data_IF_108028174292
#
_entry.id   IF_108028174292
#
_cell.length_a   1.000
_cell.length_b   1.000
_cell.length_c   1.000
_cell.angle_alpha   90.00
_cell.angle_beta   90.00
_cell.angle_gamma   90.00
#
_symmetry.space_group_name_H-M   'P 1'
#
loop_
_entity.id
_entity.type
_entity.pdbx_description
1 polymer ?
#
# COMPACT_ATOMS: atom_id res chain seq x y z
N UNK A 1 2.98 -4.61 -22.36
CA UNK A 1 4.08 -3.80 -21.71
C UNK A 1 4.34 -4.25 -20.19
N UNK A 2 5.94 -4.15 -20.21
CA UNK A 2 6.60 -4.62 -19.04
C UNK A 2 6.55 -4.02 -17.73
N UNK A 3 6.72 -5.26 -16.94
CA UNK A 3 6.36 -4.36 -15.78
C UNK A 3 7.33 -3.51 -15.34
N UNK A 4 7.05 -2.59 -14.43
CA UNK A 4 8.00 -1.31 -14.39
C UNK A 4 8.82 -1.81 -12.59
N UNK A 5 9.80 -2.66 -13.41
CA UNK A 5 11.13 -2.21 -11.83
C UNK A 5 11.08 -0.91 -11.52
N UNK A 6 10.85 -1.10 -10.30
CA UNK A 6 11.46 0.23 -9.40
C UNK A 6 12.79 0.86 -9.57
N UNK A 7 13.01 1.73 -10.12
CA UNK A 7 14.04 2.38 -10.22
C UNK A 7 13.97 2.76 -8.91
N UNK A 8 15.38 3.11 -8.77
CA UNK A 8 15.92 3.63 -7.35
C UNK A 8 15.36 5.46 -7.28
N UNK A 9 14.38 5.49 -6.11
CA UNK A 9 13.83 6.40 -5.74
C UNK A 9 14.06 7.30 -4.83
N UNK A 10 13.78 8.51 -4.50
CA UNK A 10 13.89 9.37 -4.07
C UNK A 10 16.02 9.67 -4.19
N UNK A 11 16.33 9.21 -3.43
CA UNK A 11 18.04 9.01 -3.89
C UNK A 11 18.65 7.51 -4.71
N UNK A 12 19.70 8.34 -5.22
CA UNK A 12 20.74 7.29 -5.94
C UNK A 12 21.97 7.25 -5.05
N UNK A 13 22.77 6.05 -5.86
CA UNK A 13 24.41 5.69 -4.80
C UNK A 13 25.62 6.38 -5.12
N UNK A 14 25.19 8.07 -5.23
CA UNK A 14 25.99 9.33 -5.52
C UNK A 14 26.27 9.23 -4.29
N UNK A 15 24.93 9.01 -2.97
CA UNK A 15 24.37 10.17 -2.21
C UNK A 15 25.15 8.71 -0.51
N UNK A 16 26.39 9.01 -0.59
CA UNK A 16 26.75 8.07 0.41
C UNK A 16 27.21 8.54 2.08
N UNK A 17 26.62 9.55 2.49
CA UNK A 17 26.70 10.48 3.54
C UNK A 17 25.65 11.50 3.93
N UNK A 18 24.95 11.69 5.37
CA UNK A 18 24.46 12.96 5.22
C UNK A 18 24.85 13.86 4.94
N UNK A 19 25.90 14.53 5.19
CA UNK A 19 26.55 15.55 4.28
C UNK A 19 26.73 15.47 3.19
N UNK A 20 26.93 14.18 2.37
CA UNK A 20 26.17 14.62 1.13
C UNK A 20 25.22 15.39 0.45
N UNK A 21 24.09 14.15 1.30
CA UNK A 21 23.04 14.04 1.26
C UNK A 21 22.34 16.00 1.56
N UNK A 22 22.78 16.58 2.59
CA UNK A 22 22.50 17.91 2.87
C UNK A 22 23.32 18.80 1.96
N UNK A 23 24.41 18.68 1.23
CA UNK A 23 25.12 19.24 0.16
C UNK A 23 24.27 19.78 -0.99
N UNK A 24 23.97 18.22 -1.65
CA UNK A 24 22.99 18.23 -2.73
C UNK A 24 21.42 19.05 -2.19
N UNK A 25 20.99 18.66 -1.46
CA UNK A 25 20.17 19.42 -0.90
C UNK A 25 19.94 20.80 -1.09
N UNK A 26 20.96 21.56 -0.45
CA UNK A 26 20.90 22.49 -0.64
C UNK A 26 21.15 23.55 -2.05
N UNK A 27 22.07 22.89 -3.19
CA UNK A 27 22.36 22.48 -4.01
C UNK A 27 21.06 22.84 -5.05
N UNK A 28 20.26 21.78 -4.77
CA UNK A 28 18.82 21.76 -5.64
C UNK A 28 17.97 22.27 -5.35
N UNK A 29 18.17 23.19 -4.28
CA UNK A 29 17.08 24.30 -3.54
C UNK A 29 16.80 25.70 -4.62
N UNK A 30 18.34 25.81 -4.94
CA UNK A 30 18.42 27.04 -6.48
C UNK A 30 17.40 26.78 -7.55
N UNK A 31 17.66 25.76 -7.74
CA UNK A 31 16.97 25.05 -9.30
C UNK A 31 15.24 25.02 -9.36
N UNK A 32 14.81 24.37 -8.68
CA UNK A 32 12.85 24.50 -8.93
C UNK A 32 12.79 25.79 -8.52
N UNK A 33 13.15 26.68 -7.31
CA UNK A 33 12.86 27.84 -6.99
C UNK A 33 13.22 29.03 -8.14
N UNK A 34 13.92 28.35 -9.46
CA UNK A 34 14.54 29.18 -10.43
C UNK A 34 13.26 29.24 -11.68
N UNK A 35 12.41 28.02 -11.72
CA UNK A 35 11.86 27.42 -12.79
C UNK A 35 10.47 28.00 -12.42
N UNK A 36 9.45 27.77 -13.12
CA UNK A 36 7.60 28.18 -13.12
C UNK A 36 7.43 27.25 -12.39
N UNK A 37 6.60 27.20 -10.98
CA UNK A 37 6.01 26.05 -9.70
C UNK A 37 5.33 25.25 -10.46
N UNK A 38 4.70 25.16 -11.53
CA UNK A 38 3.82 24.04 -12.66
C UNK A 38 5.00 23.56 -13.32
N UNK A 39 6.07 23.46 -13.31
CA UNK A 39 6.64 22.96 -14.28
C UNK A 39 7.06 21.30 -14.61
N UNK A 40 6.96 20.52 -15.23
CA UNK A 40 6.68 18.85 -14.79
C UNK A 40 7.58 18.21 -14.47
N UNK A 41 8.06 17.47 -13.34
CA UNK A 41 9.45 17.25 -13.16
C UNK A 41 10.07 16.69 -14.40
N UNK A 42 9.68 15.80 -15.16
CA UNK A 42 10.22 15.54 -16.50
C UNK A 42 11.18 16.37 -16.76
N UNK A 43 10.87 17.56 -17.25
CA UNK A 43 11.78 18.63 -17.77
C UNK A 43 12.67 18.64 -17.09
N UNK A 44 13.02 18.56 -15.66
CA UNK A 44 14.37 18.99 -14.92
C UNK A 44 14.57 17.82 -14.45
N UNK A 45 14.03 16.04 -14.71
CA UNK A 45 14.67 15.05 -13.51
C UNK A 45 16.28 14.72 -14.23
N UNK A 46 16.69 15.51 -15.72
CA UNK A 46 18.55 15.14 -15.91
C UNK A 46 19.07 15.30 -15.27
N UNK A 47 19.11 16.57 -14.35
CA UNK A 47 19.93 17.80 -13.81
C UNK A 47 19.62 17.40 -12.42
N UNK A 48 18.36 16.87 -12.00
CA UNK A 48 18.51 16.55 -10.13
C UNK A 48 19.15 15.37 -10.33
N UNK A 49 18.54 14.18 -11.48
CA UNK A 49 19.37 12.73 -11.00
C UNK A 49 20.72 13.39 -11.02
N UNK A 50 21.79 13.56 -12.16
CA UNK A 50 23.44 14.37 -12.00
C UNK A 50 23.72 14.44 -10.78
N UNK A 51 22.91 15.32 -10.07
CA UNK A 51 23.64 16.09 -8.22
C UNK A 51 22.67 14.94 -7.31
N UNK A 52 22.36 13.25 -8.17
CA UNK A 52 22.12 12.54 -7.16
C UNK A 52 20.94 12.29 -6.71
N UNK A 53 19.48 12.88 -6.93
CA UNK A 53 17.90 12.81 -6.82
C UNK A 53 17.76 12.46 -7.72
N UNK A 54 16.75 11.08 -7.64
CA UNK A 54 15.87 10.33 -8.65
C UNK A 54 14.08 10.83 -8.31
N UNK A 55 13.50 10.32 -9.06
CA UNK A 55 11.94 10.50 -8.78
C UNK A 55 11.53 10.25 -7.60
N UNK A 56 10.22 10.49 -7.11
CA UNK A 56 9.47 10.86 -5.39
C UNK A 56 9.31 11.78 -4.74
N UNK A 57 10.47 12.89 -5.45
CA UNK A 57 10.65 14.68 -4.50
C UNK A 57 9.00 15.04 -5.10
N UNK A 58 8.09 14.83 -6.16
CA UNK A 58 7.63 15.87 -6.68
C UNK A 58 6.83 15.71 -8.06
N UNK A 59 5.62 15.69 -8.68
CA UNK A 59 5.40 15.67 -9.91
C UNK A 59 5.17 17.18 -10.59
N UNK A 60 6.30 18.06 -9.64
CA UNK A 60 6.17 19.89 -10.53
C UNK A 60 7.17 20.35 -9.71
N UNK A 61 7.90 21.48 -10.07
CA UNK A 61 8.68 22.44 -9.37
C UNK A 61 8.68 22.92 -7.97
N UNK A 62 7.06 22.83 -7.67
CA UNK A 62 6.81 23.79 -6.68
C UNK A 62 6.89 22.73 -5.70
N UNK A 63 6.42 21.06 -5.71
CA UNK A 63 6.24 20.03 -4.62
C UNK A 63 7.56 19.61 -4.19
N UNK A 64 8.83 19.32 -5.61
CA UNK A 64 9.89 19.23 -5.03
C UNK A 64 10.29 20.33 -4.47
N UNK A 65 10.88 21.46 -4.65
CA UNK A 65 11.04 22.29 -3.52
C UNK A 65 10.66 21.95 -2.81
N UNK A 66 8.96 22.18 -2.12
CA UNK A 66 8.67 21.87 -0.48
C UNK A 66 9.26 20.67 -0.29
N UNK A 67 9.48 19.96 -0.85
CA UNK A 67 9.92 18.21 -0.56
C UNK A 67 11.51 18.60 0.34
N UNK A 68 12.28 18.92 -0.96
CA UNK A 68 13.72 19.56 -0.43
C UNK A 68 13.95 20.77 1.15
N UNK A 69 12.94 21.36 1.02
CA UNK A 69 12.58 22.34 2.14
C UNK A 69 12.40 21.52 3.51
N UNK A 70 11.47 20.63 3.58
CA UNK A 70 11.34 19.58 4.70
C UNK A 70 12.33 19.06 5.05
N UNK A 71 12.88 17.86 4.05
CA UNK A 71 13.83 17.29 4.55
C UNK A 71 15.35 17.84 4.94
N UNK A 72 15.68 19.48 4.14
CA UNK A 72 16.50 19.93 5.19
C UNK A 72 16.15 20.41 6.52
N UNK A 73 14.85 20.97 6.57
CA UNK A 73 14.52 21.63 8.38
C UNK A 73 14.48 20.56 9.00
N UNK A 74 14.15 19.24 8.58
CA UNK A 74 14.59 18.01 9.42
C UNK A 74 15.93 17.98 9.67
N UNK A 75 16.55 18.16 9.05
CA UNK A 75 17.83 17.43 8.88
C UNK A 75 18.92 18.76 10.10
N UNK A 76 18.33 19.82 9.85
CA UNK A 76 19.13 20.82 10.78
C UNK A 76 18.25 21.12 11.86
N UNK A 77 16.61 21.04 12.47
CA UNK A 77 16.34 21.25 13.46
C UNK A 77 14.93 20.11 13.62
N UNK A 78 15.06 19.65 13.93
CA UNK A 78 13.83 18.11 14.06
C UNK A 78 12.83 18.71 14.76
N UNK A 79 11.36 19.46 14.57
CA UNK A 79 10.65 19.76 15.19
C UNK A 79 9.57 18.51 15.52
N UNK A 80 8.73 18.32 17.17
CA UNK A 80 8.04 16.94 17.24
C UNK A 80 7.49 16.66 15.87
N UNK A 81 6.74 17.71 14.91
CA UNK A 81 5.44 17.57 13.97
C UNK A 81 6.36 17.12 12.47
N UNK A 82 7.76 17.36 12.38
CA UNK A 82 8.12 17.30 11.17
C UNK A 82 8.29 16.13 10.95
N UNK A 83 9.02 14.60 11.87
CA UNK A 83 8.67 13.17 10.55
C UNK A 83 7.59 12.93 10.57
N UNK A 84 6.23 13.15 10.91
CA UNK A 84 5.34 12.68 10.78
C UNK A 84 4.78 13.52 9.31
N UNK A 85 4.67 14.57 8.91
CA UNK A 85 4.49 15.22 7.80
C UNK A 85 5.73 14.64 6.56
N UNK A 86 6.93 14.26 7.03
CA UNK A 86 7.99 14.24 6.21
C UNK A 86 7.68 12.43 5.58
N UNK A 87 7.05 11.51 6.87
CA UNK A 87 6.65 10.20 6.77
C UNK A 87 5.67 9.97 6.01
N UNK A 88 4.82 10.83 6.20
CA UNK A 88 3.57 10.59 5.16
C UNK A 88 3.70 10.75 4.20
N UNK A 89 4.63 11.76 3.70
CA UNK A 89 5.12 12.25 2.47
C UNK A 89 5.93 11.49 1.46
N UNK A 90 6.26 10.56 2.13
CA UNK A 90 7.34 9.30 1.19
C UNK A 90 6.91 8.72 0.92
N UNK A 91 6.66 7.74 -0.67
CA UNK A 91 6.22 6.93 -1.33
C UNK A 91 6.49 5.78 -0.53
N UNK A 92 5.92 5.19 0.14
CA UNK A 92 6.04 4.07 1.56
C UNK A 92 5.08 2.94 1.13
N UNK A 93 4.11 3.11 0.96
CA UNK A 93 2.92 2.34 0.61
C UNK A 93 2.73 2.06 -0.58
N UNK A 94 2.66 1.13 -1.34
CA UNK A 94 2.58 0.67 -2.94
C UNK A 94 1.42 -0.43 -3.15
N UNK A 95 1.61 -1.54 -1.78
CA UNK A 95 1.30 -2.76 -1.91
C UNK A 95 0.46 -3.00 -0.10
N UNK A 96 -0.59 -3.16 -0.10
CA UNK A 96 -1.97 -3.13 0.81
C UNK A 96 -2.43 -4.16 1.38
N UNK A 97 -2.11 -4.98 2.32
CA UNK A 97 -3.00 -5.60 2.86
C UNK A 97 -3.42 -6.04 3.75
N UNK A 98 -5.30 -6.41 3.64
CA UNK A 98 -5.98 -6.42 4.56
C UNK A 98 -6.73 -6.87 5.22
N UNK A 99 -6.70 -8.07 6.26
CA UNK A 99 -7.02 -9.49 7.16
C UNK A 99 -8.25 -9.11 7.39
N UNK A 100 -9.12 -10.15 6.96
CA UNK A 100 -10.68 -10.16 7.36
C UNK A 100 -10.97 -11.51 7.09
N UNK A 101 -10.11 -12.75 7.64
CA UNK A 101 -10.27 -14.04 7.80
C UNK A 101 -12.07 -14.70 8.10
N UNK A 102 -12.64 -13.81 8.98
CA UNK A 102 -13.94 -14.08 9.72
C UNK A 102 -15.52 -13.45 9.20
N UNK A 103 -16.17 -14.77 9.12
CA UNK A 103 -17.74 -14.40 7.90
C UNK A 103 -17.57 -14.50 7.05
N UNK A 104 -19.12 -13.50 6.39
CA UNK A 104 -18.72 -14.04 5.15
C UNK A 104 -18.39 -12.72 4.70
N UNK A 105 -17.49 -12.41 3.21
CA UNK A 105 -17.06 -11.14 2.65
C UNK A 105 -17.20 -11.22 1.47
N UNK A 106 -18.08 -10.52 1.09
CA UNK A 106 -18.82 -10.63 -0.24
C UNK A 106 -19.50 -8.96 -0.82
N UNK A 107 -19.87 -8.33 -2.21
CA UNK A 107 -19.82 -7.19 -1.69
C UNK A 107 -21.37 -7.28 -2.12
N UNK A 108 -22.16 -8.82 -2.65
CA UNK A 108 -23.55 -9.20 -2.34
C UNK A 108 -24.22 -9.54 -2.29
N UNK A 109 -25.42 -9.68 -1.77
CA UNK A 109 -25.82 -10.92 -0.76
C UNK A 109 -25.38 -11.75 0.15
N UNK A 110 -24.43 -10.98 0.96
CA UNK A 110 -24.05 -11.34 2.58
C UNK A 110 -25.03 -10.69 3.73
N UNK A 111 -25.71 -9.50 3.31
CA UNK A 111 -26.36 -9.02 4.44
C UNK A 111 -27.11 -9.73 5.18
N UNK A 112 -27.45 -9.84 6.30
CA UNK A 112 -28.00 -10.98 7.09
C UNK A 112 -27.30 -11.91 7.63
N UNK A 113 -25.60 -12.81 6.80
CA UNK A 113 -25.41 -13.63 7.50
C UNK A 113 -24.08 -13.40 8.83
N UNK A 114 -24.21 -14.15 9.24
CA UNK A 114 -23.33 -14.60 10.73
C UNK A 114 -21.98 -13.37 10.38
N UNK A 115 -21.22 -12.75 11.34
CA UNK A 115 -20.16 -12.28 11.31
C UNK A 115 -19.80 -11.17 9.54
N UNK A 116 -20.56 -11.04 8.86
CA UNK A 116 -20.66 -9.94 8.24
C UNK A 116 -20.26 -8.58 7.95
N UNK A 117 -18.91 -8.95 7.03
CA UNK A 117 -17.89 -6.96 7.48
C UNK A 117 -18.06 -6.44 5.99
N UNK A 118 -19.25 -5.38 6.04
CA UNK A 118 -19.32 -4.34 4.79
C UNK A 118 -18.11 -3.14 4.74
N UNK A 119 -17.77 -2.77 6.35
CA UNK A 119 -17.23 -1.44 6.63
C UNK A 119 -15.80 -0.84 5.77
N UNK A 120 -15.32 -2.48 5.16
CA UNK A 120 -14.14 -2.40 4.49
C UNK A 120 -14.08 -2.03 3.50
N UNK A 121 -14.89 -2.51 2.83
CA UNK A 121 -15.55 -2.29 1.37
C UNK A 121 -15.07 -0.78 0.70
N UNK A 122 -15.58 0.26 1.96
CA UNK A 122 -15.71 1.98 1.55
C UNK A 122 -14.38 2.13 2.15
N UNK A 123 -13.64 1.66 2.89
CA UNK A 123 -12.29 2.00 2.93
C UNK A 123 -11.28 1.80 2.59
N UNK A 124 -11.49 0.34 1.57
CA UNK A 124 -10.39 0.33 0.39
C UNK A 124 -10.56 1.56 -0.58
N UNK A 125 -12.03 1.72 -1.07
CA UNK A 125 -12.42 2.36 -1.99
C UNK A 125 -11.61 4.32 -1.65
N UNK A 126 -11.28 4.15 -0.50
CA UNK A 126 -11.16 5.63 -0.22
C UNK A 126 -9.88 5.54 0.16
N UNK A 127 -9.50 4.41 0.37
CA UNK A 127 -7.58 4.12 0.38
C UNK A 127 -7.16 4.10 -0.97
N UNK A 128 -7.61 3.45 -1.97
CA UNK A 128 -7.64 3.44 -3.25
C UNK A 128 -7.00 5.08 -3.96
N UNK A 129 -7.97 5.55 -3.96
CA UNK A 129 -8.09 6.95 -4.29
C UNK A 129 -7.04 7.84 -3.67
N UNK A 130 -7.16 7.55 -2.28
CA UNK A 130 -5.74 8.49 -1.66
C UNK A 130 -3.75 8.07 -2.22
N UNK A 131 -4.22 6.96 -2.64
CA UNK A 131 -2.62 5.86 -2.83
C UNK A 131 -2.78 6.72 -4.13
N UNK A 132 -3.45 6.47 -5.23
CA UNK A 132 -3.39 7.17 -6.22
C UNK A 132 -2.79 8.54 -6.67
N UNK A 133 -4.01 9.08 -5.55
CA UNK A 133 -3.17 10.56 -5.86
C UNK A 133 -2.10 11.47 -4.83
N UNK A 134 -1.34 10.43 -4.30
CA UNK A 134 0.43 10.28 -3.09
C UNK A 134 0.68 9.82 -4.19
N UNK A 135 1.04 9.33 -5.51
CA UNK A 135 1.58 7.90 -6.19
C UNK A 135 2.14 9.26 -7.34
N UNK A 136 0.97 9.67 -7.64
CA UNK A 136 0.87 10.93 -8.82
C UNK A 136 1.77 12.23 -8.10
N UNK A 137 1.41 12.78 -7.03
CA UNK A 137 1.33 13.89 -6.45
C UNK A 137 3.10 13.98 -6.29
N UNK A 138 3.69 12.62 -5.87
CA UNK A 138 5.27 12.47 -5.93
C UNK A 138 6.17 11.60 -7.35
N UNK A 139 5.46 12.68 -8.50
CA UNK A 139 5.63 12.36 -9.92
C UNK A 139 6.39 10.46 -10.14
N UNK A 140 5.70 9.47 -9.45
CA UNK A 140 5.61 8.18 -10.13
C UNK A 140 4.93 7.47 -10.64
N UNK A 141 4.96 6.45 -11.02
CA UNK A 141 4.40 5.79 -12.28
C UNK A 141 4.33 4.68 -11.30
N UNK A 142 3.94 4.22 -10.28
CA UNK A 142 3.28 3.03 -9.90
C UNK A 142 2.07 2.63 -9.53
N UNK A 143 1.80 1.54 -9.79
CA UNK A 143 0.03 1.04 -9.88
C UNK A 143 0.38 0.01 -8.60
N UNK A 144 -0.99 0.94 -8.14
CA UNK A 144 -1.14 0.47 -6.60
C UNK A 144 -1.60 -0.86 -6.13
N UNK A 145 -1.60 -1.92 -5.29
CA UNK A 145 -2.51 -3.06 -5.66
C UNK A 145 -3.11 -3.17 -3.66
N UNK A 146 -4.03 -3.59 -3.65
CA UNK A 146 -4.97 -3.71 -2.26
C UNK A 146 -5.42 -5.13 -2.57
N UNK A 147 -5.42 -5.75 -1.57
CA UNK A 147 -5.83 -7.00 -1.25
C UNK A 147 -6.53 -7.22 -0.21
N UNK A 148 -7.73 -7.27 0.16
CA UNK A 148 -8.70 -8.17 1.14
C UNK A 148 -8.62 -9.50 0.90
N UNK A 149 -8.26 -10.15 2.28
CA UNK A 149 -7.51 -11.70 2.40
C UNK A 149 -8.76 -12.09 3.47
N UNK A 150 -9.32 -13.03 2.89
CA UNK A 150 -10.57 -13.37 3.61
C UNK A 150 -10.55 -15.08 3.65
N UNK A 151 -11.50 -15.95 3.78
CA UNK A 151 -11.76 -17.34 3.88
C UNK A 151 -12.36 -17.47 2.66
N UNK A 152 -12.01 -18.51 1.85
CA UNK A 152 -13.19 -19.26 0.72
C UNK A 152 -13.85 -19.85 1.38
N UNK A 153 -15.12 -19.21 0.90
CA UNK A 153 -16.56 -20.54 1.26
C UNK A 153 -16.96 -21.11 0.29
N UNK A 154 -16.86 -22.17 -0.73
CA UNK A 154 -17.49 -22.87 -1.45
C UNK A 154 -18.47 -22.93 -1.54
N UNK A 155 -19.47 -23.61 -0.59
CA UNK A 155 -20.38 -23.80 -0.56
C UNK A 155 -21.81 -22.82 0.04
N UNK A 156 -21.19 -21.55 -0.34
CA UNK A 156 -22.04 -20.64 -0.15
C UNK A 156 -22.59 -19.54 -0.99
N UNK A 157 -23.33 -20.73 -1.17
CA UNK A 157 -24.51 -20.25 -2.64
C UNK A 157 -25.06 -19.04 -2.21
N UNK A 158 -25.48 -18.80 -2.97
CA UNK A 158 -26.15 -17.08 -3.31
C UNK A 158 -24.87 -15.91 -3.19
N UNK A 159 -23.79 -16.31 -2.99
CA UNK A 159 -22.67 -15.50 -2.93
C UNK A 159 -21.56 -15.35 -3.87
N UNK A 160 -20.44 -14.87 -3.68
CA UNK A 160 -19.39 -15.37 -4.23
C UNK A 160 -18.08 -15.52 -3.56
N UNK A 161 -18.64 -15.73 -2.42
CA UNK A 161 -17.73 -16.32 -1.66
C UNK A 161 -16.97 -17.28 -1.86
N UNK A 162 -17.23 -18.08 -2.42
CA UNK A 162 -16.68 -19.61 -3.09
C UNK A 162 -16.16 -18.66 -4.92
N UNK A 163 -15.34 -17.41 -4.65
CA UNK A 163 -14.51 -17.28 -5.87
C UNK A 163 -13.29 -16.81 -5.23
N UNK A 164 -12.15 -17.22 -5.65
CA UNK A 164 -10.53 -16.76 -5.31
C UNK A 164 -10.13 -15.40 -5.36
N UNK A 165 -10.53 -14.96 -6.46
CA UNK A 165 -9.85 -13.41 -7.10
C UNK A 165 -11.50 -12.67 -7.51
N UNK A 166 -11.73 -11.21 -6.40
CA UNK A 166 -12.92 -11.03 -6.69
C UNK A 166 -12.56 -9.46 -6.67
N UNK A 167 -12.97 -8.41 -8.11
CA UNK A 167 -12.91 -6.78 -8.11
C UNK A 167 -13.64 -6.39 -7.58
N UNK A 168 -13.21 -5.44 -6.32
CA UNK A 168 -13.85 -4.44 -5.70
C UNK A 168 -14.54 -3.85 -6.53
N UNK A 169 -15.70 -3.61 -6.07
CA UNK A 169 -16.52 -2.66 -7.23
C UNK A 169 -16.21 -1.07 -6.93
N UNK A 170 -16.25 -0.01 -7.82
CA UNK A 170 -15.91 1.45 -7.88
C UNK A 170 -14.57 1.41 -7.48
N UNK A 171 -13.39 0.61 -7.96
CA UNK A 171 -11.87 0.58 -7.67
C UNK A 171 -11.10 0.12 -9.08
N UNK A 172 -9.88 -0.03 -9.47
CA UNK A 172 -9.53 -0.12 -10.47
C UNK A 172 -8.34 -1.06 -9.66
N UNK A 173 -7.52 -1.42 -8.50
CA UNK A 173 -6.57 -2.08 -8.13
C UNK A 173 -6.86 -2.87 -7.06
N UNK A 174 -8.09 -2.58 -6.50
CA UNK A 174 -8.30 -3.03 -5.23
C UNK A 174 -9.10 -4.77 -5.28
N UNK A 175 -8.71 -5.56 -5.12
CA UNK A 175 -9.47 -6.73 -4.92
C UNK A 175 -10.14 -7.62 -3.52
N UNK A 176 -10.46 -8.54 -3.67
CA UNK A 176 -10.68 -9.66 -2.57
C UNK A 176 -9.95 -10.85 -3.12
N UNK A 177 -9.31 -11.46 -2.13
CA UNK A 177 -8.66 -12.65 -2.19
C UNK A 177 -8.81 -13.57 -1.18
N UNK A 178 -9.41 -14.61 -1.82
CA UNK A 178 -10.15 -16.01 -0.69
C UNK A 178 -9.42 -17.06 -0.57
N UNK A 179 -8.95 -16.72 0.61
CA UNK A 179 -7.72 -18.21 0.99
C UNK A 179 -8.85 -19.11 1.65
N UNK A 180 -8.24 -21.13 1.28
CA UNK A 180 -9.03 -21.77 1.92
C UNK A 180 -8.57 -22.09 3.36
N UNK A 181 -8.94 -22.58 4.37
CA UNK A 181 -8.51 -22.79 5.66
C UNK A 181 -8.09 -24.18 4.97
N UNK A 182 -7.42 -24.88 5.71
CA UNK A 182 -6.91 -26.10 5.51
C UNK A 182 -6.84 -27.08 6.43
N UNK A 183 -7.23 -28.37 6.83
CA UNK A 183 -7.18 -29.03 7.79
C UNK A 183 -6.36 -30.68 7.73
N UNK A 184 -6.04 -31.38 8.29
CA UNK A 184 -5.50 -32.70 7.74
C UNK A 184 -6.26 -33.96 6.47
N UNK A 185 -7.41 -33.51 6.62
CA UNK A 185 -8.52 -33.80 5.80
C UNK A 185 -8.74 -33.05 4.44
N UNK A 186 -7.98 -31.90 4.28
CA UNK A 186 -8.37 -30.85 3.22
C UNK A 186 -9.03 -29.54 3.48
N UNK A 187 -9.50 -29.09 2.48
CA UNK A 187 -10.16 -27.77 2.55
C UNK A 187 -11.20 -27.90 3.78
N UNK A 188 -11.43 -27.18 4.19
CA UNK A 188 -12.59 -26.84 5.38
C UNK A 188 -13.32 -25.61 4.73
N UNK A 189 -14.60 -26.65 4.19
CA UNK A 189 -15.63 -26.30 3.02
C UNK A 189 -16.53 -25.50 4.16
N UNK A 190 -16.95 -25.44 5.20
CA UNK A 190 -17.95 -25.00 6.05
C UNK A 190 -17.77 -23.30 6.65
N UNK A 191 -18.97 -22.61 6.93
CA UNK A 191 -18.37 -21.50 7.63
C UNK A 191 -18.12 -21.57 9.14
N UNK A 192 -17.41 -21.33 9.61
CA UNK A 192 -16.74 -21.93 11.22
C UNK A 192 -16.94 -20.89 11.78
N UNK A 193 -17.22 -20.63 13.21
CA UNK A 193 -17.51 -19.46 14.05
C UNK A 193 -16.23 -18.48 14.02
N UNK A 194 -16.26 -17.49 14.19
CA UNK A 194 -15.32 -16.36 15.03
C UNK A 194 -14.67 -17.00 16.24
N UNK A 195 -15.23 -17.84 17.19
CA UNK A 195 -14.72 -18.47 18.32
C UNK A 195 -14.35 -19.46 18.11
N UNK A 196 -14.41 -20.69 16.78
CA UNK A 196 -13.60 -21.79 16.65
C UNK A 196 -12.61 -21.38 15.41
N UNK A 197 -12.54 -20.32 14.78
CA UNK A 197 -11.33 -19.59 13.71
C UNK A 197 -10.14 -19.67 13.85
N UNK A 198 -9.81 -19.86 15.65
CA UNK A 198 -8.70 -20.09 15.96
C UNK A 198 -7.57 -21.14 15.31
N UNK A 199 -8.38 -22.61 15.45
CA UNK A 199 -7.57 -23.60 15.12
C UNK A 199 -6.82 -23.45 13.92
N UNK A 200 -7.26 -22.79 12.85
CA UNK A 200 -6.85 -23.00 11.20
C UNK A 200 -5.97 -21.93 11.24
N UNK A 201 -5.71 -20.96 12.12
CA UNK A 201 -5.05 -19.70 11.75
C UNK A 201 -3.42 -19.80 11.36
N UNK A 202 -2.61 -20.62 12.20
CA UNK A 202 -1.42 -20.64 11.63
C UNK A 202 -1.24 -21.41 10.01
N UNK A 203 -2.24 -22.49 9.78
CA UNK A 203 -1.88 -23.15 8.31
C UNK A 203 -2.61 -21.71 7.45
N UNK A 204 -3.72 -21.10 7.78
CA UNK A 204 -4.12 -20.46 7.21
C UNK A 204 -3.29 -18.99 6.57
N UNK A 205 -2.33 -18.83 7.96
CA UNK A 205 -1.19 -17.46 7.53
C UNK A 205 -0.08 -17.79 6.07
N UNK A 206 0.40 -19.00 6.59
CA UNK A 206 0.96 -19.71 5.64
C UNK A 206 0.56 -19.50 4.18
N UNK A 207 -0.74 -20.52 3.76
CA UNK A 207 -1.37 -20.36 2.96
C UNK A 207 -1.45 -18.79 2.25
N UNK A 208 -1.95 -18.23 2.88
CA UNK A 208 -1.86 -16.70 2.33
C UNK A 208 -0.92 -16.38 2.59
N UNK A 209 0.13 -15.94 2.88
CA UNK A 209 1.75 -15.49 2.90
C UNK A 209 2.16 -16.37 1.30
N UNK A 210 1.75 -17.18 0.92
CA UNK A 210 2.18 -18.33 -0.48
C UNK A 210 1.32 -17.53 -1.31
N UNK A 211 -0.24 -17.47 -1.46
CA UNK A 211 -0.89 -16.89 -2.36
C UNK A 211 -1.03 -15.02 -2.72
N UNK A 212 -0.15 -14.65 -1.29
CA UNK A 212 0.06 -13.24 -1.59
C UNK A 212 1.37 -13.07 -2.38
N UNK A 213 2.33 -13.54 -2.32
CA UNK A 213 3.76 -14.31 -2.70
C UNK A 213 3.19 -13.95 -4.53
N UNK A 214 1.97 -14.81 -5.04
CA UNK A 214 2.10 -14.62 -6.52
C UNK A 214 1.68 -13.63 -6.71
N UNK A 215 0.02 -12.98 -6.10
CA UNK A 215 -0.51 -11.64 -6.28
C UNK A 215 0.76 -10.35 -6.03
N UNK A 216 1.36 -10.44 -5.51
CA UNK A 216 2.20 -9.18 -5.28
C UNK A 216 3.60 -9.33 -6.38
N UNK A 217 4.14 -10.48 -6.88
CA UNK A 217 5.37 -10.01 -7.79
C UNK A 217 6.47 -9.69 -6.96
N UNK A 218 7.25 -9.80 -5.74
CA UNK A 218 7.95 -9.53 -4.97
C UNK A 218 8.03 -7.95 -4.77
N UNK A 219 7.40 -7.28 -3.67
CA UNK A 219 7.57 -5.84 -3.54
C UNK A 219 7.02 -5.97 -1.79
N UNK A 220 7.81 -5.02 -0.93
CA UNK A 220 7.17 -4.34 0.28
C UNK A 220 5.76 -4.51 0.84
N UNK A 221 5.21 -5.15 1.81
CA UNK A 221 3.52 -5.59 2.21
C UNK A 221 2.95 -4.59 3.12
N UNK A 222 2.83 -3.82 3.14
CA UNK A 222 2.41 -3.42 4.69
C UNK A 222 0.73 -3.84 4.76
N UNK A 223 1.16 -4.30 6.08
CA UNK A 223 -0.11 -5.06 6.49
C UNK A 223 -0.64 -4.58 7.15
N UNK A 224 -2.09 -3.73 6.67
CA UNK A 224 -2.40 -3.21 7.43
C UNK A 224 -4.06 -4.20 8.40
N UNK A 225 -3.82 -4.59 9.40
CA UNK A 225 -4.46 -5.46 10.15
C UNK A 225 -5.91 -4.49 10.88
N UNK A 226 -7.04 -3.76 9.95
CA UNK A 226 -8.12 -3.38 10.70
C UNK A 226 -8.27 -4.64 11.72
N UNK A 227 -8.38 -3.48 13.47
CA UNK A 227 -8.21 -4.35 14.47
C UNK A 227 -9.55 -4.59 14.97
N UNK A 228 -9.66 -6.09 15.06
CA UNK A 228 -10.43 -6.69 15.90
C UNK A 228 -9.50 -8.83 16.49
N UNK A 229 -8.43 -8.72 15.60
CA UNK A 229 -7.91 -9.90 16.66
C UNK A 229 -7.88 -9.78 18.04
N UNK A 230 -7.30 -8.42 18.71
CA UNK A 230 -6.79 -8.09 19.95
C UNK A 230 -8.14 -8.28 20.44
N UNK A 231 -9.50 -7.51 20.55
CA UNK A 231 -10.66 -7.55 21.04
C UNK A 231 -10.79 -8.61 21.71
N UNK A 232 -10.45 -10.04 21.19
CA UNK A 232 -11.38 -11.22 21.66
C UNK A 232 -10.12 -11.75 22.48
N UNK A 233 -9.25 -11.48 23.46
CA UNK A 233 -8.77 -12.24 24.26
C UNK A 233 -8.62 -11.59 25.61
N UNK A 234 -9.87 -10.50 25.80
CA UNK A 234 -10.24 -10.07 26.90
C UNK A 234 -11.63 -10.38 27.22
#
# INVERSE_FOLDING_TARGET
MSATTLKATMLNERIKSLNALQNVLRKAEDYPSAIAPETPYLEFEHKLREIGLERGWGNNAERVSEMIHHVLDLLEAPEPRTPETFLGRIPMVCNVVIMSPQGYFAQDNVLGYPDTVVYILDQVRALESEMLLRINHQGLYIIPRILIVTRFLPDAVGTTCGVRLEKVYGTEHSYILRVPSQSEKGIVRKWISRFEVWLYLDTYAEDVANELSIEFHRFVITFICFRHIHSCYL
#
